data_IF_901739485877
#
_entry.id   IF_901739485877
#
_cell.length_a   1.000
_cell.length_b   1.000
_cell.length_c   1.000
_cell.angle_alpha   90.00
_cell.angle_beta   90.00
_cell.angle_gamma   90.00
#
_symmetry.space_group_name_H-M   'P 1'
#
loop_
_entity.id
_entity.type
_entity.pdbx_description
1 polymer ?
#
# COMPACT_ATOMS: atom_id res chain seq x y z
N UNK A 1 -12.68 -43.12 6.64
CA UNK A 1 -11.32 -42.11 6.93
C UNK A 1 -11.58 -40.91 6.30
N UNK A 2 -11.94 -39.51 6.64
CA UNK A 2 -11.48 -38.63 5.83
C UNK A 2 -10.36 -37.78 5.55
N UNK A 3 -9.73 -37.98 4.28
CA UNK A 3 -8.39 -37.27 3.93
C UNK A 3 -8.95 -35.91 3.97
N UNK A 4 -9.21 -35.07 5.42
CA UNK A 4 -9.13 -33.63 5.11
C UNK A 4 -8.03 -32.93 5.04
N UNK A 5 -7.72 -33.24 3.40
CA UNK A 5 -6.58 -32.22 2.96
C UNK A 5 -6.28 -30.50 3.49
N UNK A 6 -5.98 -30.30 4.39
CA UNK A 6 -5.93 -29.28 5.04
C UNK A 6 -4.53 -28.25 4.29
N UNK A 7 -4.87 -27.74 3.30
CA UNK A 7 -4.09 -26.71 2.89
C UNK A 7 -3.84 -26.01 3.90
N UNK A 8 -2.58 -25.32 3.77
CA UNK A 8 -1.74 -24.26 5.07
C UNK A 8 -2.40 -23.45 4.46
N UNK A 9 -3.07 -22.71 5.60
CA UNK A 9 -4.17 -21.61 5.86
C UNK A 9 -3.04 -20.44 5.32
N UNK A 10 -3.45 -19.78 4.21
CA UNK A 10 -2.68 -18.66 3.71
C UNK A 10 -2.81 -17.79 5.17
N UNK A 11 -1.71 -17.21 5.23
CA UNK A 11 -1.44 -16.22 6.19
C UNK A 11 -2.61 -15.27 6.11
N UNK A 12 -4.00 -15.55 7.61
CA UNK A 12 -4.95 -14.42 7.51
C UNK A 12 -4.19 -13.10 8.13
N UNK A 13 -4.17 -12.36 7.07
CA UNK A 13 -3.93 -10.83 6.98
C UNK A 13 -5.23 -10.45 7.73
N UNK A 14 -4.82 -10.20 9.15
CA UNK A 14 -5.40 -10.04 10.27
C UNK A 14 -5.38 -8.13 10.10
N UNK A 15 -6.19 -7.31 9.87
CA UNK A 15 -6.11 -5.74 9.43
C UNK A 15 -7.16 -5.66 10.30
N UNK A 16 -6.17 -4.82 10.86
CA UNK A 16 -7.01 -3.66 12.10
C UNK A 16 -7.76 -2.75 11.66
N UNK A 17 -6.71 -2.16 10.35
CA UNK A 17 -7.60 -0.73 9.80
C UNK A 17 -7.11 -1.08 8.59
N UNK A 18 -8.33 -0.91 7.96
CA UNK A 18 -8.14 -0.35 6.15
C UNK A 18 -9.10 1.24 5.63
N UNK A 19 -7.61 1.76 5.04
CA UNK A 19 -7.34 3.07 4.27
C UNK A 19 -7.79 2.83 3.30
N UNK A 20 -8.83 3.80 3.27
CA UNK A 20 -9.25 3.86 1.49
C UNK A 20 -9.35 5.49 1.12
N UNK A 21 -8.70 5.23 0.07
CA UNK A 21 -8.54 6.73 -1.22
C UNK A 21 -7.29 7.02 -1.80
N UNK A 22 -6.96 8.35 -2.13
CA UNK A 22 -6.42 8.40 -3.04
C UNK A 22 -4.41 7.81 -3.07
N UNK A 23 -3.66 7.86 -3.70
CA UNK A 23 -2.40 7.78 -4.00
C UNK A 23 -1.68 8.59 -4.81
N UNK A 24 -0.80 9.17 -4.72
CA UNK A 24 -0.20 9.85 -6.13
C UNK A 24 1.35 10.71 -5.46
N UNK A 25 1.89 10.86 -6.25
CA UNK A 25 3.42 11.28 -6.13
C UNK A 25 3.42 12.91 -6.21
N UNK A 26 4.08 13.42 -5.08
CA UNK A 26 4.35 14.78 -5.29
C UNK A 26 5.62 15.09 -5.66
N UNK A 27 5.49 15.92 -6.34
CA UNK A 27 6.81 16.65 -7.59
C UNK A 27 7.24 17.55 -6.94
N UNK A 28 8.60 17.76 -6.25
CA UNK A 28 8.99 19.10 -5.49
C UNK A 28 9.90 19.92 -6.48
N UNK A 29 9.54 20.78 -6.86
CA UNK A 29 10.50 21.42 -7.66
C UNK A 29 11.18 22.57 -7.23
N UNK A 30 12.48 22.67 -7.32
CA UNK A 30 13.64 23.37 -6.55
C UNK A 30 15.09 23.88 -7.40
N UNK A 31 15.26 25.42 -7.79
CA UNK A 31 16.53 25.41 -8.37
C UNK A 31 17.27 24.82 -8.42
N UNK A 32 17.59 23.86 -7.54
CA UNK A 32 18.59 22.74 -7.70
C UNK A 32 18.23 21.35 -8.14
N UNK A 33 17.36 20.99 -7.68
CA UNK A 33 16.80 19.36 -8.50
C UNK A 33 15.23 19.57 -8.16
N UNK A 34 14.87 18.44 -8.96
CA UNK A 34 13.24 18.29 -8.97
C UNK A 34 13.12 16.47 -7.94
N UNK A 35 12.47 16.48 -7.28
CA UNK A 35 12.42 15.44 -6.54
C UNK A 35 11.06 15.00 -6.40
N UNK A 36 10.65 13.19 -6.37
CA UNK A 36 9.59 12.62 -6.41
C UNK A 36 8.97 11.79 -5.24
N UNK A 37 8.26 12.31 -4.25
CA UNK A 37 7.95 11.26 -3.33
C UNK A 37 6.41 10.67 -3.36
N UNK A 38 6.06 9.45 -2.78
CA UNK A 38 5.08 8.61 -2.81
C UNK A 38 4.07 9.88 -1.51
N UNK A 39 2.93 10.32 -2.05
CA UNK A 39 2.28 10.91 -1.39
C UNK A 39 0.24 11.01 -1.61
N UNK A 40 -0.15 11.79 -1.03
CA UNK A 40 -1.53 11.61 -0.29
C UNK A 40 -2.10 11.72 0.65
N UNK A 41 -3.18 11.57 1.05
CA UNK A 41 -3.57 11.94 2.76
C UNK A 41 -3.98 10.68 3.39
N UNK A 42 -4.56 9.46 2.22
CA UNK A 42 -4.76 8.40 3.00
C UNK A 42 -3.27 7.30 2.75
N UNK A 43 -2.67 7.74 1.73
CA UNK A 43 -1.97 6.94 1.73
C UNK A 43 -0.25 7.40 3.03
N UNK A 44 -0.33 8.18 3.04
CA UNK A 44 0.26 8.84 4.38
C UNK A 44 -0.25 8.23 6.01
N UNK A 45 -1.24 8.18 5.85
CA UNK A 45 -2.29 7.38 6.94
C UNK A 45 -1.62 6.01 6.80
N UNK A 46 -1.90 4.94 5.76
CA UNK A 46 -1.64 3.90 5.87
C UNK A 46 0.00 3.64 5.79
N UNK A 47 0.82 4.36 5.51
CA UNK A 47 2.38 4.16 5.62
C UNK A 47 2.47 4.26 7.23
N UNK A 48 1.67 5.46 7.79
CA UNK A 48 2.23 6.05 9.39
C UNK A 48 1.98 4.31 10.53
N UNK A 49 0.40 3.86 9.80
CA UNK A 49 -0.11 2.90 10.71
C UNK A 49 0.69 1.59 10.18
N UNK A 50 0.89 1.44 9.60
CA UNK A 50 1.69 -0.05 8.76
C UNK A 50 3.43 0.52 9.90
N UNK A 51 3.87 1.65 10.17
CA UNK A 51 5.32 1.72 10.86
C UNK A 51 4.72 1.82 12.18
N UNK A 52 3.88 1.39 12.61
CA UNK A 52 3.48 1.24 14.21
C UNK A 52 2.96 0.09 14.41
N UNK A 53 3.56 -0.87 13.34
CA UNK A 53 3.29 -2.50 13.34
C UNK A 53 1.41 -2.69 13.51
N UNK A 54 0.74 -1.91 12.99
CA UNK A 54 -0.61 -2.37 13.16
C UNK A 54 -1.05 -2.43 11.84
N UNK A 55 -1.69 -3.74 12.12
CA UNK A 55 -2.16 -4.70 10.67
C UNK A 55 -3.06 -3.53 9.81
N UNK A 56 -2.41 -2.80 8.42
CA UNK A 56 -3.02 -2.09 7.86
C UNK A 56 -3.08 -2.29 6.37
N UNK A 57 -4.06 -2.39 5.63
CA UNK A 57 -4.41 -2.25 4.27
C UNK A 57 -5.20 -1.49 3.70
N UNK A 58 -4.44 -1.09 2.50
CA UNK A 58 -4.89 -0.04 2.26
C UNK A 58 -5.28 -0.22 0.48
N UNK A 59 -6.84 0.26 0.62
CA UNK A 59 -7.52 0.45 -0.70
C UNK A 59 -7.28 1.74 -1.76
N UNK A 60 -7.01 1.47 -3.28
CA UNK A 60 -6.59 2.53 -3.76
C UNK A 60 -6.63 2.30 -5.08
N UNK A 61 -6.40 2.84 -6.01
CA UNK A 61 -6.11 2.94 -7.49
C UNK A 61 -5.26 3.70 -7.88
N UNK A 62 -4.34 2.83 -8.52
CA UNK A 62 -2.96 3.41 -9.06
C UNK A 62 -2.66 2.53 -10.54
N UNK A 63 -1.94 3.61 -11.06
CA UNK A 63 -1.34 2.95 -12.44
C UNK A 63 -0.74 1.78 -12.09
N UNK A 64 -0.34 1.10 -13.31
CA UNK A 64 0.68 -0.09 -13.95
C UNK A 64 1.67 0.73 -14.49
N UNK A 65 2.45 1.85 -14.03
CA UNK A 65 3.61 2.66 -14.46
C UNK A 65 4.80 2.53 -13.29
N UNK A 66 5.57 3.58 -13.65
CA UNK A 66 6.51 3.63 -12.98
C UNK A 66 6.27 4.61 -11.60
N UNK A 67 5.61 5.26 -11.46
CA UNK A 67 4.77 6.34 -10.17
C UNK A 67 4.00 5.21 -9.73
N UNK A 68 3.37 4.11 -10.04
CA UNK A 68 2.75 3.71 -9.30
C UNK A 68 3.60 2.63 -8.58
N UNK A 69 4.47 1.98 -8.92
CA UNK A 69 5.39 1.19 -8.61
C UNK A 69 6.17 1.94 -7.46
N UNK A 70 7.02 2.99 -7.37
CA UNK A 70 7.05 3.95 -6.45
C UNK A 70 6.46 3.81 -5.10
N UNK A 71 4.56 3.89 -5.29
CA UNK A 71 3.84 4.52 -4.06
C UNK A 71 3.60 2.51 -3.20
N UNK A 72 3.45 1.64 -4.64
CA UNK A 72 3.46 0.63 -3.95
C UNK A 72 4.42 -0.13 -2.83
N UNK A 73 6.00 -0.07 -3.43
CA UNK A 73 6.68 -0.23 -3.10
C UNK A 73 7.39 0.63 -1.40
N UNK A 74 6.95 1.51 -1.52
CA UNK A 74 6.74 3.00 -0.46
C UNK A 74 5.96 2.81 0.49
N UNK A 75 4.72 1.72 0.29
CA UNK A 75 3.84 1.17 1.40
C UNK A 75 4.24 -0.38 1.84
N UNK A 76 4.54 -0.85 0.98
CA UNK A 76 5.20 -2.65 1.14
C UNK A 76 6.19 -2.36 2.45
N UNK A 77 7.36 -1.04 1.97
CA UNK A 77 8.36 -0.85 3.36
C UNK A 77 8.12 -0.40 4.20
N UNK A 78 6.65 0.08 4.58
CA UNK A 78 6.17 0.89 5.97
C UNK A 78 5.34 -0.65 6.88
N UNK A 79 5.30 -1.42 6.27
CA UNK A 79 4.17 -2.94 6.60
C UNK A 79 3.33 -2.79 5.99
N UNK A 80 2.28 -2.10 5.27
CA UNK A 80 1.68 -1.66 4.83
C UNK A 80 0.91 -2.80 3.69
N UNK A 81 -0.54 -3.59 4.07
CA UNK A 81 -0.64 -4.46 2.87
C UNK A 81 -1.27 -3.38 1.69
N UNK A 82 -1.15 -2.97 0.93
CA UNK A 82 -1.83 -2.71 -0.42
C UNK A 82 -2.64 -3.58 -1.44
N UNK A 83 -3.95 -3.26 -0.95
CA UNK A 83 -4.97 -4.05 -2.11
C UNK A 83 -4.96 -3.32 -3.39
N UNK A 84 -4.67 -3.05 -4.69
CA UNK A 84 -5.06 -2.72 -5.57
C UNK A 84 -5.95 -2.61 -6.59
N UNK A 85 -6.56 -2.16 -6.10
CA UNK A 85 -8.85 -1.65 -6.69
C UNK A 85 -8.04 -1.31 -7.95
N UNK A 86 -8.12 -2.40 -8.90
CA UNK A 86 -7.86 -2.29 -10.35
C UNK A 86 -8.93 -1.91 -11.25
N UNK A 87 -8.77 -0.57 -11.95
CA UNK A 87 -10.08 -0.17 -12.51
C UNK A 87 -10.26 -1.57 -14.06
N UNK A 88 -11.17 -1.53 -14.56
CA UNK A 88 -11.24 -2.42 -15.78
C UNK A 88 -10.69 -2.25 -17.24
#
# INVERSE_FOLDING_TARGET
>A
MNDVNVRPSEPSLILDVIVAGEALIDIAITTARTVEHPGGSPANVAYRLGRLDVGTGFLTAIGEDGPGELIGDHLKNAGCNCRLDRPP
#
